data_IF_608937199507
#
_entry.id   IF_608937199507
#
_cell.length_a   1.000
_cell.length_b   1.000
_cell.length_c   1.000
_cell.angle_alpha   90.00
_cell.angle_beta   90.00
_cell.angle_gamma   90.00
#
_symmetry.space_group_name_H-M   'P 1'
#
loop_
_entity.id
_entity.type
_entity.pdbx_description
1 polymer ?
#
# COMPACT_ATOMS: atom_id res chain seq x y z
N UNK A 1 -9.95 -17.94 -15.98
CA UNK A 1 -10.09 -18.25 -14.73
C UNK A 1 -9.40 -19.77 -14.42
N UNK A 2 -8.57 -20.25 -13.35
CA UNK A 2 -8.37 -21.19 -13.03
C UNK A 2 -9.71 -21.86 -12.39
N UNK A 3 -9.59 -23.37 -11.89
CA UNK A 3 -10.66 -24.06 -11.17
C UNK A 3 -9.31 -24.54 -10.43
N UNK A 4 -9.87 -24.16 -8.95
CA UNK A 4 -9.06 -24.28 -7.40
C UNK A 4 -9.63 -25.09 -6.28
N UNK A 5 -9.48 -25.97 -6.22
CA UNK A 5 -10.14 -26.97 -4.84
C UNK A 5 -9.63 -26.09 -3.46
N UNK A 6 -10.24 -25.40 -2.41
CA UNK A 6 -10.37 -24.89 -1.63
C UNK A 6 -10.21 -25.69 -0.11
N UNK A 7 -9.22 -26.25 0.91
CA UNK A 7 -9.66 -26.34 2.13
C UNK A 7 -10.47 -25.25 2.54
N UNK A 8 -12.12 -25.28 2.63
CA UNK A 8 -12.49 -24.56 3.98
C UNK A 8 -13.05 -25.03 4.66
N UNK A 9 -12.84 -24.28 6.36
CA UNK A 9 -14.01 -24.90 7.22
C UNK A 9 -15.10 -24.74 7.50
N UNK A 10 -15.73 -25.98 7.94
CA UNK A 10 -17.70 -26.08 7.67
C UNK A 10 -18.13 -24.48 8.23
N UNK A 11 -17.72 -23.77 9.41
CA UNK A 11 -18.52 -22.72 9.55
C UNK A 11 -18.22 -21.96 8.30
N UNK A 12 -16.76 -21.50 7.74
CA UNK A 12 -16.85 -20.84 6.18
C UNK A 12 -17.23 -21.29 5.65
N UNK A 13 -17.65 -22.04 4.78
CA UNK A 13 -18.77 -23.13 4.27
C UNK A 13 -19.81 -22.48 4.12
N UNK A 14 -19.98 -22.58 5.42
CA UNK A 14 -21.97 -21.99 5.16
C UNK A 14 -22.42 -20.81 5.93
N UNK A 15 -21.24 -19.95 5.97
CA UNK A 15 -21.66 -18.40 5.96
C UNK A 15 -21.23 -18.04 4.43
N UNK A 16 -20.04 -18.56 3.56
CA UNK A 16 -21.04 -18.37 1.94
C UNK A 16 -21.80 -19.05 1.71
N UNK A 17 -22.41 -19.95 2.24
CA UNK A 17 -23.22 -20.42 1.11
C UNK A 17 -25.05 -19.51 1.93
N UNK A 18 -25.45 -18.95 3.22
CA UNK A 18 -25.85 -17.89 3.45
C UNK A 18 -26.09 -17.08 2.59
N UNK A 19 -24.90 -16.31 2.71
CA UNK A 19 -24.15 -14.80 2.01
C UNK A 19 -24.80 -14.87 0.65
N UNK A 20 -24.27 -16.13 0.04
CA UNK A 20 -24.51 -15.98 -1.28
C UNK A 20 -26.24 -16.02 -1.54
N UNK A 21 -26.81 -17.04 -0.97
CA UNK A 21 -28.66 -17.04 -1.21
C UNK A 21 -28.86 -15.52 -0.45
N UNK A 22 -28.24 -14.93 0.35
CA UNK A 22 -28.86 -13.04 0.57
C UNK A 22 -28.30 -12.57 -0.16
N UNK A 23 -27.24 -12.78 -0.70
CA UNK A 23 -27.04 -11.81 -2.23
C UNK A 23 -27.61 -11.65 -3.42
N UNK A 24 -27.45 -13.05 -3.74
CA UNK A 24 -28.21 -13.80 -4.72
C UNK A 24 -27.32 -13.48 -6.12
N UNK A 25 -26.28 -14.01 -5.73
CA UNK A 25 -25.16 -14.60 -6.39
C UNK A 25 -24.63 -15.91 -6.35
N UNK A 26 -23.66 -15.97 -7.61
CA UNK A 26 -22.79 -17.56 -7.26
C UNK A 26 -22.13 -17.47 -6.02
N UNK A 27 -22.00 -18.77 -5.14
CA UNK A 27 -20.58 -18.93 -4.03
C UNK A 27 -19.10 -18.60 -4.83
N UNK A 28 -18.90 -19.30 -5.92
CA UNK A 28 -17.74 -18.40 -6.53
C UNK A 28 -17.43 -17.49 -6.96
N UNK A 29 -18.51 -16.28 -6.82
CA UNK A 29 -18.70 -15.26 -7.25
C UNK A 29 -17.66 -14.33 -5.91
N UNK A 30 -18.76 -14.86 -5.10
CA UNK A 30 -18.65 -14.46 -3.72
C UNK A 30 -17.47 -14.71 -2.71
N UNK A 31 -16.52 -15.87 -3.56
CA UNK A 31 -15.43 -15.83 -2.51
C UNK A 31 -14.55 -15.46 -3.35
N UNK A 32 -14.17 -15.30 -4.72
CA UNK A 32 -13.40 -14.53 -5.59
C UNK A 32 -13.61 -13.00 -4.95
N UNK A 33 -14.78 -12.27 -4.82
CA UNK A 33 -14.67 -10.87 -4.16
C UNK A 33 -13.89 -11.02 -2.92
N UNK A 34 -14.50 -11.67 -2.27
CA UNK A 34 -13.33 -11.84 -0.34
C UNK A 34 -12.22 -11.88 -1.17
N UNK A 35 -11.43 -12.88 -1.70
CA UNK A 35 -10.08 -13.23 -1.55
C UNK A 35 -9.32 -11.84 -2.80
N UNK A 36 -10.15 -11.25 -3.63
CA UNK A 36 -9.88 -9.62 -3.84
C UNK A 36 -9.79 -8.71 -3.00
N UNK A 37 -10.67 -8.66 -1.97
CA UNK A 37 -10.37 -7.78 -1.10
C UNK A 37 -9.54 -7.75 -0.01
N UNK A 38 -9.27 -9.64 0.39
CA UNK A 38 -8.36 -9.57 1.20
C UNK A 38 -6.85 -9.08 0.82
N UNK A 39 -6.82 -8.90 -0.52
CA UNK A 39 -5.75 -9.58 -0.97
C UNK A 39 -5.12 -7.88 -1.59
N UNK A 40 -6.24 -7.34 -1.80
CA UNK A 40 -6.01 -5.57 -2.04
C UNK A 40 -5.54 -5.13 -0.65
N UNK A 41 -6.39 -5.35 0.45
CA UNK A 41 -6.34 -4.85 1.76
C UNK A 41 -5.19 -4.87 2.36
N UNK A 42 -4.23 -5.80 2.42
CA UNK A 42 -2.81 -6.40 2.20
C UNK A 42 -1.85 -5.61 1.70
N UNK A 43 -2.39 -5.39 0.33
CA UNK A 43 -1.10 -4.56 -0.30
C UNK A 43 -1.34 -2.65 -0.39
N UNK A 44 -2.52 -2.38 0.67
CA UNK A 44 -2.63 -0.77 0.67
C UNK A 44 -2.68 -0.43 1.86
N UNK A 45 -2.14 -1.47 2.99
CA UNK A 45 -1.28 -0.64 4.13
C UNK A 45 -0.25 0.43 3.61
N UNK A 46 -0.16 1.26 3.40
CA UNK A 46 0.88 1.75 3.02
C UNK A 46 2.50 1.99 3.78
N UNK A 47 3.10 1.46 3.72
CA UNK A 47 4.29 0.87 4.42
C UNK A 47 4.46 2.85 4.74
N UNK A 48 4.53 3.38 6.03
CA UNK A 48 4.55 4.10 6.64
C UNK A 48 6.35 4.68 6.12
N UNK A 49 6.31 5.15 5.59
CA UNK A 49 7.50 5.69 4.77
C UNK A 49 8.11 6.01 5.91
N UNK A 50 9.76 6.29 6.14
CA UNK A 50 10.45 6.82 7.44
C UNK A 50 10.31 8.00 7.14
N UNK A 51 9.89 8.49 8.12
CA UNK A 51 10.02 10.17 8.08
C UNK A 51 11.76 10.64 7.97
N UNK A 52 12.17 11.25 6.64
CA UNK A 52 13.52 11.39 6.63
C UNK A 52 13.65 12.38 7.37
N UNK A 53 14.87 13.21 8.34
CA UNK A 53 15.28 13.68 9.32
C UNK A 53 15.13 15.27 8.60
N UNK A 54 14.06 16.33 8.91
CA UNK A 54 14.41 17.44 8.62
C UNK A 54 15.22 18.29 9.44
N UNK A 55 16.08 18.89 8.76
CA UNK A 55 17.13 19.81 9.58
C UNK A 55 16.69 21.31 9.19
N UNK A 56 16.83 22.11 10.17
CA UNK A 56 16.28 23.90 10.42
C UNK A 56 17.58 24.29 10.09
N UNK A 57 17.73 24.08 8.49
CA UNK A 57 19.71 24.63 7.95
C UNK A 57 19.85 26.24 8.02
N UNK A 58 18.26 26.91 8.51
CA UNK A 58 18.27 28.43 8.25
C UNK A 58 17.82 28.91 6.92
N UNK A 59 18.47 30.11 6.42
CA UNK A 59 18.31 30.59 5.34
C UNK A 59 19.93 30.58 4.25
N UNK A 60 19.47 29.62 3.25
CA UNK A 60 21.20 28.88 2.66
C UNK A 60 21.57 30.66 2.13
N UNK A 61 23.01 31.11 2.66
CA UNK A 61 23.59 32.23 2.09
C UNK A 61 24.02 32.03 0.57
N UNK A 62 24.50 30.98 0.06
CA UNK A 62 25.02 30.75 -0.75
C UNK A 62 24.46 29.77 -1.70
N UNK A 63 24.43 30.05 -2.86
CA UNK A 63 24.27 28.76 -3.85
C UNK A 63 25.10 28.12 -4.48
N UNK A 64 25.55 26.48 -3.94
CA UNK A 64 26.42 25.76 -4.49
C UNK A 64 26.05 25.51 -6.10
N UNK A 65 25.01 25.78 -7.08
CA UNK A 65 25.94 25.98 -8.70
C UNK A 65 25.85 26.48 -8.75
N UNK A 66 26.36 27.83 -8.11
CA UNK A 66 27.78 28.87 -8.13
C UNK A 66 28.90 29.02 -8.17
N UNK A 67 29.58 28.29 -8.42
CA UNK A 67 31.02 27.97 -8.20
C UNK A 67 31.94 28.85 -8.32
N UNK A 68 31.68 30.06 -8.51
CA UNK A 68 32.39 31.46 -8.39
C UNK A 68 31.82 32.07 -6.75
N UNK A 69 30.62 32.40 -6.63
CA UNK A 69 30.27 32.99 -5.42
C UNK A 69 30.83 31.74 -3.86
N UNK A 70 30.38 30.56 -4.35
CA UNK A 70 31.42 29.32 -3.88
C UNK A 70 32.95 29.69 -2.84
N UNK A 71 33.46 29.85 -4.14
CA UNK A 71 35.09 30.08 -4.28
C UNK A 71 35.32 30.95 -3.73
N UNK A 72 34.87 32.53 -3.69
CA UNK A 72 34.52 33.86 -2.79
C UNK A 72 34.54 33.93 -1.13
N UNK A 73 33.52 32.42 -1.14
CA UNK A 73 33.29 32.24 -0.01
C UNK A 73 34.47 31.43 1.04
N UNK A 74 35.26 31.14 0.36
CA UNK A 74 36.42 29.90 0.94
C UNK A 74 37.45 30.31 0.70
N UNK A 75 37.77 31.45 0.17
CA UNK A 75 39.28 32.18 0.52
C UNK A 75 39.45 33.46 0.98
N UNK A 76 38.09 33.77 2.03
CA UNK A 76 37.97 34.58 3.14
C UNK A 76 38.66 34.04 4.20
#
# INVERSE_FOLDING_TARGET
MKRTTLILENAVMDAIKKQSLAAGVDMSELVNEFLRQGLIQKRTKPKQQPSLPVFNMGKPHFNLADRDALERAMES
#
